data_IF_628086081415
#
_entry.id   IF_628086081415
#
_cell.length_a   1.000
_cell.length_b   1.000
_cell.length_c   1.000
_cell.angle_alpha   90.00
_cell.angle_beta   90.00
_cell.angle_gamma   90.00
#
_symmetry.space_group_name_H-M   'P 1'
#
loop_
_entity.id
_entity.type
_entity.pdbx_description
1 polymer ?
#
# COMPACT_ATOMS: atom_id res chain seq x y z
N UNK A 1 19.24 3.24 3.73
CA UNK A 1 17.88 2.79 4.05
C UNK A 1 17.62 3.17 2.28
N UNK A 2 16.82 1.93 1.34
CA UNK A 2 16.78 1.64 0.23
C UNK A 2 15.63 0.72 -0.19
N UNK A 3 15.50 1.44 -1.51
CA UNK A 3 14.39 -0.03 -2.10
C UNK A 3 15.09 -0.53 -3.31
N UNK A 4 14.78 -1.43 -3.59
CA UNK A 4 15.06 -2.19 -5.04
C UNK A 4 13.80 -1.94 -5.96
N UNK A 5 14.38 -1.54 -7.37
CA UNK A 5 13.88 -0.93 -8.86
C UNK A 5 14.34 -1.74 -9.81
N UNK A 6 13.75 -2.44 -10.52
CA UNK A 6 14.91 -3.18 -11.96
C UNK A 6 16.08 -3.75 -11.48
N UNK A 7 16.24 -4.65 -10.72
CA UNK A 7 17.88 -4.89 -10.09
C UNK A 7 18.97 -3.86 -9.82
N UNK A 8 18.66 -2.72 -9.49
CA UNK A 8 19.06 -1.74 -9.10
C UNK A 8 18.65 -0.78 -7.63
N UNK A 9 19.95 -1.17 -6.60
CA UNK A 9 19.41 -0.25 -4.78
C UNK A 9 19.27 1.41 -5.07
N UNK A 10 18.01 1.83 -4.73
CA UNK A 10 18.15 2.99 -4.80
C UNK A 10 17.88 3.67 -2.96
N UNK A 11 18.33 4.35 -2.85
CA UNK A 11 18.79 4.74 -1.21
C UNK A 11 18.99 5.79 -1.11
N UNK A 12 19.07 6.44 0.27
CA UNK A 12 19.49 7.70 0.99
C UNK A 12 19.85 7.06 1.96
N UNK A 13 20.70 8.11 2.44
CA UNK A 13 21.17 7.74 4.09
C UNK A 13 20.82 8.90 4.86
N UNK A 14 20.35 8.36 6.21
CA UNK A 14 19.31 9.30 7.32
C UNK A 14 20.49 10.23 7.60
N UNK A 15 19.49 11.23 8.39
CA UNK A 15 20.04 12.45 9.08
C UNK A 15 20.22 12.06 10.50
N UNK A 16 20.64 13.17 11.13
CA UNK A 16 20.78 12.69 13.01
C UNK A 16 19.20 12.82 13.36
N UNK A 17 18.82 12.76 13.10
CA UNK A 17 17.30 12.79 12.95
C UNK A 17 16.78 11.36 12.95
N UNK A 18 17.13 10.91 12.09
CA UNK A 18 16.73 9.86 11.71
C UNK A 18 15.73 9.70 10.32
N UNK A 19 16.04 11.10 9.71
CA UNK A 19 14.51 11.50 8.80
C UNK A 19 15.35 11.28 7.55
N UNK A 20 14.58 10.52 6.67
CA UNK A 20 15.34 9.95 5.20
C UNK A 20 14.49 10.88 4.15
N UNK A 21 14.80 10.25 2.58
CA UNK A 21 14.39 11.30 1.12
C UNK A 21 14.46 10.15 0.25
N UNK A 22 13.85 8.95 -0.44
CA UNK A 22 14.28 8.39 -1.50
C UNK A 22 13.64 9.42 -2.69
N UNK A 23 14.32 9.50 -3.73
CA UNK A 23 14.16 10.17 -5.02
C UNK A 23 15.10 10.12 -5.66
N UNK A 24 15.42 10.10 -7.06
CA UNK A 24 13.96 9.54 -7.71
C UNK A 24 12.83 8.71 -8.06
N UNK A 25 11.85 8.23 -7.81
CA UNK A 25 11.08 6.78 -7.86
C UNK A 25 10.13 6.92 -8.52
N UNK A 26 10.07 5.86 -9.92
CA UNK A 26 8.61 5.57 -10.46
C UNK A 26 7.34 5.57 -9.43
N UNK A 27 6.54 5.72 -10.17
CA UNK A 27 5.06 4.91 -9.21
C UNK A 27 4.69 3.73 -9.36
N UNK A 28 4.65 2.81 -8.32
CA UNK A 28 4.68 1.66 -7.89
C UNK A 28 4.85 1.12 -6.34
N UNK A 29 5.02 -0.45 -6.57
CA UNK A 29 4.64 -0.34 -5.05
C UNK A 29 6.13 -1.65 -4.66
N UNK A 30 7.00 -1.10 -3.24
CA UNK A 30 8.14 -1.39 -3.21
C UNK A 30 8.14 -1.82 -1.49
N UNK A 31 9.32 -2.40 -1.75
CA UNK A 31 9.95 -3.14 -0.29
C UNK A 31 11.19 -2.46 -0.06
N UNK A 32 11.11 -1.31 1.31
CA UNK A 32 11.62 -0.84 1.90
C UNK A 32 12.77 -1.61 2.32
N UNK A 33 13.79 -1.51 2.67
CA UNK A 33 15.08 -2.20 3.72
C UNK A 33 16.04 -0.98 4.20
N UNK A 34 15.59 -0.81 5.81
CA UNK A 34 16.56 -0.19 6.76
C UNK A 34 17.37 -0.91 7.52
N UNK A 35 18.42 -0.41 7.65
CA UNK A 35 19.69 -1.47 8.39
C UNK A 35 20.63 -0.24 8.91
N UNK A 36 21.07 -0.41 10.29
CA UNK A 36 22.11 0.10 11.13
C UNK A 36 23.09 -0.09 11.58
N UNK A 37 24.26 -0.28 11.82
CA UNK A 37 24.84 -0.79 12.27
C UNK A 37 24.31 -1.22 14.20
N UNK A 38 24.76 -2.22 14.49
CA UNK A 38 23.95 -3.05 15.87
C UNK A 38 22.64 -2.72 15.89
N UNK A 39 22.22 -2.61 15.09
CA UNK A 39 20.75 -2.91 15.01
C UNK A 39 20.02 -3.96 14.43
N UNK A 40 19.05 -5.20 14.42
CA UNK A 40 18.25 -5.57 13.79
C UNK A 40 17.79 -4.85 12.22
N UNK A 41 18.28 -5.96 10.76
CA UNK A 41 17.32 -4.95 9.83
C UNK A 41 15.96 -5.51 9.61
N UNK A 42 15.69 -4.00 8.95
CA UNK A 42 13.98 -3.62 9.18
C UNK A 42 13.54 -3.47 7.55
N UNK A 43 12.57 -4.63 7.20
CA UNK A 43 11.84 -4.75 6.15
C UNK A 43 10.97 -4.26 6.21
N UNK A 44 10.43 -3.01 5.69
CA UNK A 44 8.55 -2.41 5.35
C UNK A 44 8.67 -2.71 3.68
N UNK A 45 7.61 -4.31 4.19
CA UNK A 45 6.80 -4.82 2.57
C UNK A 45 5.50 -3.68 2.18
N UNK A 46 5.80 -3.59 0.52
CA UNK A 46 4.49 -2.94 -0.09
C UNK A 46 3.84 -1.62 0.18
N UNK A 47 5.10 -0.75 0.26
CA UNK A 47 5.23 0.66 0.54
C UNK A 47 4.17 1.09 -1.13
N UNK A 48 3.64 1.72 -1.15
CA UNK A 48 2.79 1.99 -2.26
C UNK A 48 3.28 3.66 -2.64
N UNK A 49 3.75 3.71 -3.83
CA UNK A 49 4.71 5.22 -4.11
C UNK A 49 3.58 5.56 -5.39
N UNK A 50 2.99 6.82 -5.12
CA UNK A 50 1.80 7.21 -6.28
C UNK A 50 2.56 8.70 -7.41
N UNK A 51 2.14 8.69 -8.13
CA UNK A 51 3.00 9.65 -9.04
C UNK A 51 2.12 11.18 -8.33
N UNK A 52 3.25 11.90 -8.30
CA UNK A 52 3.01 13.31 -8.05
C UNK A 52 2.53 13.50 -6.52
N UNK A 53 2.64 12.50 -5.63
CA UNK A 53 2.66 12.56 -4.13
C UNK A 53 3.51 12.18 -3.67
N UNK A 54 3.96 13.00 -2.44
CA UNK A 54 5.06 12.40 -1.41
C UNK A 54 4.25 11.21 -0.57
N UNK A 55 4.86 10.11 -0.66
CA UNK A 55 4.26 8.55 0.47
C UNK A 55 5.25 8.94 1.79
N UNK A 56 4.17 9.25 2.48
CA UNK A 56 4.97 9.73 4.04
C UNK A 56 4.52 8.35 4.69
N UNK A 57 5.90 7.66 5.43
CA UNK A 57 6.16 6.62 6.02
C UNK A 57 5.95 7.35 7.50
N UNK A 58 5.19 6.08 8.26
CA UNK A 58 5.03 6.09 10.07
C UNK A 58 7.00 5.89 10.45
N UNK A 59 7.35 6.49 11.42
CA UNK A 59 8.23 5.97 12.27
C UNK A 59 8.59 4.37 12.32
N UNK A 60 9.97 4.14 11.93
CA UNK A 60 10.34 3.00 11.74
C UNK A 60 11.05 2.79 13.08
N UNK A 61 11.19 2.42 13.92
CA UNK A 61 11.56 1.74 15.08
C UNK A 61 12.60 0.31 14.83
N UNK A 62 13.92 0.64 15.09
CA UNK A 62 14.88 -0.31 14.83
C UNK A 62 14.56 -1.01 15.93
N UNK A 63 14.87 -2.04 16.39
CA UNK A 63 15.57 -3.06 17.63
C UNK A 63 16.94 -3.16 17.54
N UNK A 64 17.57 -3.31 18.55
CA UNK A 64 18.85 -3.48 19.06
C UNK A 64 19.40 -5.01 18.89
N UNK A 65 20.49 -5.08 18.35
CA UNK A 65 21.17 -6.55 17.91
C UNK A 65 21.64 -6.67 18.74
N UNK A 66 21.16 -7.26 20.07
CA UNK A 66 22.05 -7.68 21.44
C UNK A 66 22.41 -9.28 21.48
N UNK A 67 21.74 -10.00 21.08
CA UNK A 67 21.97 -11.64 20.97
C UNK A 67 22.06 -12.18 19.40
N UNK A 68 21.19 -11.63 18.59
CA UNK A 68 21.19 -12.52 17.22
C UNK A 68 21.28 -11.02 15.97
N UNK A 69 22.65 -11.41 15.46
CA UNK A 69 23.04 -11.51 14.00
C UNK A 69 22.54 -11.69 12.95
N UNK A 70 21.21 -11.27 12.56
CA UNK A 70 20.92 -11.78 11.46
C UNK A 70 18.54 -11.61 11.58
N UNK A 71 18.30 -11.24 12.96
CA UNK A 71 16.76 -11.07 12.50
C UNK A 71 16.46 -10.20 11.43
N UNK A 72 15.79 -10.31 10.49
CA UNK A 72 14.98 -9.16 9.84
C UNK A 72 13.45 -9.09 10.19
N UNK A 73 13.00 -7.75 10.75
CA UNK A 73 11.89 -8.01 11.26
C UNK A 73 10.96 -6.92 9.73
N UNK A 74 10.07 -8.04 9.56
CA UNK A 74 9.37 -8.00 8.62
C UNK A 74 7.66 -7.14 8.94
N UNK A 75 7.35 -6.21 8.13
CA UNK A 75 6.09 -5.38 8.33
C UNK A 75 5.19 -4.87 7.52
N UNK A 76 4.38 -5.51 7.21
CA UNK A 76 3.95 -5.00 5.60
C UNK A 76 3.35 -3.74 6.24
N UNK A 77 3.56 -2.64 4.93
CA UNK A 77 3.17 -1.29 5.20
C UNK A 77 0.74 -1.66 4.61
N UNK A 78 1.00 -0.67 5.78
CA UNK A 78 -0.96 -0.58 5.56
C UNK A 78 -1.05 0.77 4.89
N UNK A 79 -1.54 1.54 4.16
CA UNK A 79 -1.41 2.74 3.26
C UNK A 79 -2.72 2.96 4.83
N UNK A 80 -2.61 4.74 4.60
CA UNK A 80 -3.39 5.54 5.58
C UNK A 80 -5.17 5.43 5.02
N UNK A 81 -5.66 5.12 5.47
CA UNK A 81 -7.24 5.22 4.82
C UNK A 81 -7.68 6.51 4.62
N UNK A 82 -7.23 7.61 5.84
CA UNK A 82 -8.09 8.92 6.02
C UNK A 82 -6.14 9.54 5.85
N UNK A 83 -6.53 10.43 4.96
CA UNK A 83 -5.33 11.75 4.76
C UNK A 83 -5.53 12.68 5.09
N UNK A 84 -4.90 13.00 6.49
CA UNK A 84 -5.71 14.28 7.35
C UNK A 84 -5.58 15.56 6.39
N UNK A 85 -4.59 15.61 5.30
CA UNK A 85 -4.71 16.74 3.99
C UNK A 85 -5.95 16.79 3.63
N UNK A 86 -6.79 16.11 3.10
CA UNK A 86 -7.95 15.83 2.30
C UNK A 86 -9.08 14.65 2.90
N UNK A 87 -9.54 15.30 4.05
CA UNK A 87 -10.69 14.51 4.96
C UNK A 87 -11.62 14.24 4.13
N UNK A 88 -12.26 14.81 3.42
CA UNK A 88 -13.49 14.20 2.13
C UNK A 88 -12.43 13.29 1.07
N UNK A 89 -11.34 12.99 1.37
CA UNK A 89 -10.81 12.20 0.04
C UNK A 89 -10.91 10.97 0.79
N UNK A 90 -11.42 10.03 0.12
CA UNK A 90 -11.36 8.10 0.32
C UNK A 90 -10.77 7.54 -0.82
N UNK A 91 -9.52 6.67 -0.62
CA UNK A 91 -9.57 5.24 -1.44
C UNK A 91 -9.60 4.11 -0.86
N UNK A 92 -10.52 3.56 -2.06
CA UNK A 92 -10.32 2.03 -1.84
C UNK A 92 -9.30 0.88 -3.01
N UNK A 93 -8.57 0.72 -3.11
CA UNK A 93 -7.59 0.01 -4.09
C UNK A 93 -8.51 -1.76 -4.44
N UNK A 94 -8.11 -2.08 -5.22
CA UNK A 94 -8.46 -3.25 -5.75
C UNK A 94 -8.39 -4.81 -5.20
N UNK A 95 -7.28 -4.39 -4.24
CA UNK A 95 -7.31 -5.72 -3.08
C UNK A 95 -8.05 -5.64 -2.12
N UNK A 96 -8.99 -4.63 -1.74
CA UNK A 96 -9.58 -4.22 -0.44
C UNK A 96 -10.96 -4.95 -1.13
N UNK A 97 -10.71 -3.28 -2.56
CA UNK A 97 -12.58 -4.22 -3.41
C UNK A 97 -12.59 -5.55 -3.29
N UNK A 98 -11.86 -6.56 -4.20
CA UNK A 98 -11.96 -8.27 -4.63
C UNK A 98 -12.46 -8.78 -2.64
N UNK A 99 -12.21 -7.94 -1.85
CA UNK A 99 -12.53 -8.99 -0.34
C UNK A 99 -14.15 -8.07 0.19
N UNK A 100 -14.51 -7.35 -0.74
CA UNK A 100 -16.04 -6.72 0.24
C UNK A 100 -17.11 -7.74 -1.06
N UNK A 101 -17.70 -7.85 0.02
CA UNK A 101 -19.27 -8.76 -0.31
C UNK A 101 -20.20 -8.25 -1.75
N UNK A 102 -20.14 -7.07 -2.00
CA UNK A 102 -20.68 -7.07 -3.40
C UNK A 102 -19.05 -6.27 -4.26
N UNK A 103 -18.64 -7.05 -4.79
CA UNK A 103 -17.12 -6.47 -5.79
C UNK A 103 -17.29 -6.92 -7.19
N UNK A 104 -18.73 -7.03 -7.34
CA UNK A 104 -19.42 -6.70 -8.70
C UNK A 104 -20.01 -5.68 -9.24
N UNK A 105 -20.59 -5.14 -8.25
CA UNK A 105 -21.37 -4.08 -8.31
C UNK A 105 -20.37 -2.43 -7.83
N UNK A 106 -20.32 -2.10 -8.89
CA UNK A 106 -19.02 -0.42 -8.27
C UNK A 106 -20.15 0.39 -7.59
N UNK A 107 -21.31 0.27 -8.31
CA UNK A 107 -22.41 1.32 -7.51
C UNK A 107 -22.54 0.85 -6.16
N UNK A 108 -23.08 -0.28 -6.02
CA UNK A 108 -23.22 -0.62 -4.39
C UNK A 108 -21.85 -0.59 -3.46
N UNK A 109 -20.66 -0.45 -4.18
CA UNK A 109 -19.86 -0.44 -3.48
C UNK A 109 -18.77 1.45 -3.00
N UNK A 110 -19.56 2.37 -3.87
CA UNK A 110 -19.12 3.66 -3.45
C UNK A 110 -20.10 3.77 -2.18
N UNK A 111 -21.19 2.93 -1.56
CA UNK A 111 -22.21 3.19 -0.64
C UNK A 111 -21.34 2.44 0.49
N UNK A 112 -20.43 1.88 0.62
CA UNK A 112 -19.49 0.93 1.59
C UNK A 112 -18.26 1.57 1.91
N UNK A 113 -17.97 2.37 0.61
CA UNK A 113 -16.39 3.65 1.02
C UNK A 113 -16.63 4.60 2.27
N UNK A 114 -17.98 4.90 2.42
CA UNK A 114 -17.99 6.19 3.00
C UNK A 114 -19.81 6.92 3.39
N UNK A 115 -20.31 6.94 4.64
CA UNK A 115 -21.66 7.18 4.87
C UNK A 115 -22.15 8.30 4.21
N UNK A 116 -20.83 8.73 3.77
CA UNK A 116 -21.34 10.42 2.55
C UNK A 116 -22.49 9.97 1.76
N UNK A 117 -21.90 8.60 1.08
CA UNK A 117 -22.73 7.89 0.01
C UNK A 117 -23.86 7.21 0.08
N UNK A 118 -24.94 7.93 -0.74
CA UNK A 118 -26.15 7.09 -0.46
C UNK A 118 -26.71 6.62 -2.37
N UNK A 119 -26.66 5.12 -2.11
CA UNK A 119 -26.98 4.61 -3.32
C UNK A 119 -28.68 4.21 -3.25
N UNK A 120 -29.63 4.98 -4.22
CA UNK A 120 -31.01 4.55 -4.93
C UNK A 120 -30.90 2.91 -5.49
N UNK A 121 -31.87 2.01 -4.83
CA UNK A 121 -32.28 0.77 -5.96
C UNK A 121 -31.70 1.12 -7.28
N UNK A 122 -32.40 2.39 -8.12
CA UNK A 122 -31.87 3.04 -9.25
C UNK A 122 -30.51 3.03 -9.91
N UNK A 123 -30.03 2.52 -9.13
CA UNK A 123 -28.28 3.11 -8.92
C UNK A 123 -27.60 4.39 -9.23
N UNK A 124 -29.13 5.43 -8.38
CA UNK A 124 -28.75 7.07 -8.65
C UNK A 124 -27.60 7.33 -7.20
N UNK A 125 -26.47 7.93 -7.54
CA UNK A 125 -25.40 8.35 -6.54
C UNK A 125 -26.28 9.71 -5.74
N UNK A 126 -25.98 9.82 -4.57
CA UNK A 126 -26.38 10.94 -3.52
C UNK A 126 -24.91 11.00 -3.02
N UNK A 127 -24.42 11.92 -2.42
CA UNK A 127 -23.43 12.76 -2.02
C UNK A 127 -23.77 13.52 -1.22
N UNK A 128 -23.35 13.20 0.08
CA UNK A 128 -24.41 14.78 1.04
C UNK A 128 -25.46 14.79 0.99
N UNK A 129 -26.07 14.14 0.43
CA UNK A 129 -27.46 14.88 0.14
C UNK A 129 -27.48 15.66 -1.04
N UNK A 130 -26.79 15.57 -1.65
CA UNK A 130 -27.20 16.16 -3.24
C UNK A 130 -28.14 15.49 -3.91
N UNK A 131 -28.63 16.04 -5.42
CA UNK A 131 -29.34 15.32 -6.19
C UNK A 131 -28.70 14.83 -7.06
N UNK A 132 -28.96 13.39 -7.80
CA UNK A 132 -28.35 12.52 -8.49
C UNK A 132 -28.01 13.56 -10.01
N UNK A 133 -27.32 13.30 -10.51
CA UNK A 133 -26.26 13.72 -11.87
C UNK A 133 -25.40 14.99 -11.11
N UNK A 134 -25.47 15.50 -9.91
CA UNK A 134 -24.66 16.09 -9.94
C UNK A 134 -23.66 15.80 -9.47
N UNK A 135 -22.68 14.81 -9.22
CA UNK A 135 -21.53 14.06 -9.21
C UNK A 135 -21.09 13.88 -10.59
N UNK A 136 -19.49 13.95 -10.55
CA UNK A 136 -18.86 13.54 -11.31
C UNK A 136 -18.52 12.16 -11.81
N UNK A 137 -18.12 11.49 -12.72
CA UNK A 137 -17.31 10.19 -12.70
C UNK A 137 -16.13 10.52 -13.69
N UNK A 138 -15.08 10.17 -13.23
CA UNK A 138 -14.01 9.75 -14.18
C UNK A 138 -13.03 8.65 -14.46
N UNK A 139 -13.05 7.96 -15.19
CA UNK A 139 -12.39 6.70 -15.91
C UNK A 139 -11.15 6.77 -16.28
N UNK A 140 -10.13 6.26 -15.70
CA UNK A 140 -9.06 6.66 -16.37
C UNK A 140 -8.82 7.93 -16.77
N UNK A 141 -9.18 9.39 -16.23
CA UNK A 141 -9.08 10.52 -16.35
C UNK A 141 -10.13 10.81 -17.25
N UNK A 142 -10.91 10.05 -17.98
CA UNK A 142 -11.53 10.31 -18.98
C UNK A 142 -13.17 10.84 -18.17
N UNK A 143 -13.82 11.93 -18.48
CA UNK A 143 -15.40 12.48 -17.85
C UNK A 143 -16.14 11.50 -17.99
N UNK A 144 -17.28 10.58 -17.33
CA UNK A 144 -17.91 9.87 -17.80
C UNK A 144 -19.48 10.41 -17.36
N UNK A 145 -20.50 9.89 -18.03
CA UNK A 145 -22.20 10.27 -17.49
C UNK A 145 -22.46 9.00 -16.41
N UNK A 146 -22.31 8.19 -16.36
CA UNK A 146 -22.18 6.85 -15.15
C UNK A 146 -21.00 5.86 -15.51
N UNK A 147 -21.03 5.24 -13.53
CA UNK A 147 -20.52 3.83 -14.12
C UNK A 147 -20.82 2.73 -13.75
N UNK A 148 -22.21 2.82 -14.23
CA UNK A 148 -22.94 1.41 -14.09
C UNK A 148 -22.78 0.70 -15.74
N UNK A 149 -22.59 -0.26 -16.01
CA UNK A 149 -22.03 -1.24 -17.28
C UNK A 149 -20.47 -0.88 -18.05
N UNK A 150 -20.26 0.09 -17.59
CA UNK A 150 -18.94 0.65 -18.31
C UNK A 150 -17.33 -0.17 -18.22
N UNK A 151 -17.36 -0.56 -16.76
CA UNK A 151 -16.05 -1.70 -16.86
C UNK A 151 -16.38 -2.25 -15.31
N UNK A 152 -15.93 -3.33 -15.68
CA UNK A 152 -16.03 -4.46 -14.67
C UNK A 152 -15.04 -4.67 -13.60
N UNK A 153 -15.82 -4.78 -12.03
CA UNK A 153 -15.16 -4.23 -10.99
C UNK A 153 -13.79 -5.12 -10.66
N UNK A 154 -13.67 -6.31 -11.63
CA UNK A 154 -12.67 -6.89 -11.06
C UNK A 154 -11.14 -5.97 -11.98
N UNK A 155 -11.43 -5.29 -12.86
CA UNK A 155 -10.46 -4.39 -13.89
C UNK A 155 -10.13 -3.19 -13.17
N UNK A 156 -10.60 -3.04 -11.73
CA UNK A 156 -10.22 -1.87 -11.18
C UNK A 156 -9.02 -1.90 -9.99
N UNK A 157 -7.97 -0.88 -10.43
CA UNK A 157 -7.33 -0.84 -9.56
C UNK A 157 -7.29 -0.32 -8.42
N UNK A 158 -7.98 1.46 -8.84
CA UNK A 158 -8.25 2.06 -7.88
C UNK A 158 -9.76 2.69 -7.92
N UNK A 159 -9.96 3.13 -6.54
CA UNK A 159 -11.52 4.32 -6.53
C UNK A 159 -11.23 4.75 -5.55
N UNK A 160 -11.39 6.23 -6.11
CA UNK A 160 -11.03 7.03 -5.44
C UNK A 160 -12.52 8.13 -5.17
N UNK A 161 -13.26 8.54 -3.98
CA UNK A 161 -14.00 9.20 -3.92
C UNK A 161 -13.86 10.83 -3.16
N UNK A 162 -14.09 11.58 -3.51
CA UNK A 162 -14.25 13.26 -3.42
C UNK A 162 -15.54 13.58 -2.43
N UNK A 163 -15.61 13.88 -1.28
CA UNK A 163 -17.07 14.21 -0.98
C UNK A 163 -17.20 15.67 -0.57
N UNK A 164 -16.19 16.20 -0.54
CA UNK A 164 -15.78 17.51 -0.10
C UNK A 164 -13.99 17.80 -0.20
N UNK A 165 -13.61 18.97 -0.13
CA UNK A 165 -12.27 19.86 -0.67
C UNK A 165 -12.26 19.12 -2.02
N UNK A 166 -12.69 18.91 -3.10
CA UNK A 166 -12.70 18.58 -4.13
C UNK A 166 -11.75 19.40 -4.95
N UNK A 167 -10.80 18.68 -5.18
CA UNK A 167 -9.53 19.73 -6.19
C UNK A 167 -10.29 20.64 -7.52
N UNK A 168 -9.39 21.20 -7.59
CA UNK A 168 -10.07 22.40 -8.88
C UNK A 168 -9.85 21.98 -10.19
N UNK A 169 -9.16 20.95 -9.98
CA UNK A 169 -8.72 20.45 -11.64
C UNK A 169 -10.21 19.72 -12.29
N UNK A 170 -11.23 19.40 -11.17
CA UNK A 170 -12.58 18.67 -11.68
C UNK A 170 -13.16 19.70 -12.43
N UNK A 171 -13.41 20.91 -11.85
CA UNK A 171 -14.30 22.17 -12.33
C UNK A 171 -15.66 22.03 -11.77
N UNK A 172 -16.49 22.37 -12.71
CA UNK A 172 -18.19 22.71 -11.98
C UNK A 172 -18.72 21.28 -11.39
N UNK A 173 -18.36 20.64 -10.25
CA UNK A 173 -18.56 19.77 -9.49
C UNK A 173 -19.01 19.91 -8.42
N UNK A 174 -20.40 19.77 -7.66
CA UNK A 174 -21.18 20.22 -6.54
C UNK A 174 -21.00 19.13 -5.23
N UNK A 175 -21.52 17.69 -6.16
CA UNK A 175 -21.69 16.96 -5.05
C UNK A 175 -20.54 16.18 -4.64
N UNK A 176 -20.17 16.26 -5.98
CA UNK A 176 -18.51 14.51 -5.50
C UNK A 176 -18.33 14.43 -6.60
N UNK A 177 -16.69 13.63 -6.78
CA UNK A 177 -15.99 13.40 -7.78
C UNK A 177 -15.89 11.89 -7.31
N UNK A 178 -15.89 10.93 -8.50
CA UNK A 178 -15.53 9.53 -7.92
C UNK A 178 -14.40 9.76 -9.49
N UNK A 179 -13.37 9.09 -8.72
CA UNK A 179 -12.36 8.71 -9.75
C UNK A 179 -11.88 7.43 -9.75
N UNK A 180 -12.22 6.85 -11.18
CA UNK A 180 -11.71 5.03 -11.30
C UNK A 180 -10.86 5.62 -12.09
N UNK A 181 -9.41 4.27 -11.81
CA UNK A 181 -8.47 4.37 -12.28
C UNK A 181 -8.17 2.52 -12.50
N UNK A 182 -8.12 2.27 -13.69
CA UNK A 182 -7.53 0.41 -14.16
C UNK A 182 -6.42 0.11 -13.68
N UNK A 183 -6.34 -0.92 -13.91
CA UNK A 183 -5.28 -2.07 -13.49
C UNK A 183 -4.04 -2.05 -14.62
N UNK A 184 -3.17 -1.04 -14.22
CA UNK A 184 -1.82 -1.01 -15.25
C UNK A 184 -0.90 -2.22 -15.12
N UNK A 185 -0.68 -2.37 -16.72
CA UNK A 185 0.45 -3.63 -16.80
C UNK A 185 1.78 -3.39 -16.12
N UNK A 186 2.26 -1.99 -15.84
CA UNK A 186 3.32 -2.01 -14.75
C UNK A 186 3.06 -1.85 -13.37
N UNK A 187 2.01 -1.36 -12.93
CA UNK A 187 1.64 -1.62 -12.00
C UNK A 187 1.68 -2.83 -11.18
N UNK A 188 0.71 -3.98 -12.04
CA UNK A 188 0.69 -5.61 -11.97
C UNK A 188 2.14 -6.25 -12.12
N UNK A 189 3.11 -5.78 -12.67
CA UNK A 189 4.20 -6.46 -12.90
C UNK A 189 5.12 -6.16 -11.80
N UNK A 190 5.12 -4.71 -11.09
CA UNK A 190 5.56 -4.24 -9.94
C UNK A 190 5.37 -5.01 -8.57
N UNK A 191 4.03 -4.89 -8.62
CA UNK A 191 3.06 -5.88 -7.42
C UNK A 191 3.91 -7.23 -7.46
N UNK A 192 3.73 -8.26 -8.60
CA UNK A 192 4.44 -9.28 -8.52
C UNK A 192 5.89 -9.49 -8.31
N UNK A 193 6.52 -8.44 -8.54
CA UNK A 193 8.12 -8.72 -8.39
C UNK A 193 8.18 -8.05 -6.74
N UNK A 194 7.24 -7.63 -6.50
CA UNK A 194 7.41 -6.98 -5.09
C UNK A 194 7.04 -8.24 -3.95
N UNK A 195 5.79 -8.96 -4.40
CA UNK A 195 5.29 -10.24 -3.90
C UNK A 195 6.69 -11.26 -4.08
N UNK A 196 7.15 -11.21 -5.12
CA UNK A 196 8.20 -12.61 -5.45
C UNK A 196 9.36 -12.60 -4.48
N UNK A 197 9.59 -11.24 -4.76
CA UNK A 197 10.86 -10.66 -3.95
C UNK A 197 11.11 -10.42 -2.36
N UNK A 198 9.48 -10.56 -1.40
CA UNK A 198 9.16 -10.57 -0.35
C UNK A 198 9.11 -12.16 -0.10
N UNK A 199 8.38 -13.03 -0.84
CA UNK A 199 8.32 -14.27 -0.88
C UNK A 199 10.27 -15.01 -0.75
N UNK A 200 10.69 -14.76 -1.20
CA UNK A 200 12.12 -15.23 -1.58
C UNK A 200 12.49 -14.76 -0.16
N UNK A 201 12.72 -13.50 0.45
CA UNK A 201 13.52 -13.05 1.50
C UNK A 201 12.86 -13.92 2.95
N UNK A 202 11.36 -14.04 2.72
CA UNK A 202 10.66 -14.75 3.90
C UNK A 202 11.08 -16.61 3.71
N UNK A 203 11.47 -16.95 2.66
CA UNK A 203 12.13 -18.21 2.59
C UNK A 203 13.97 -18.24 2.60
N UNK A 204 14.50 -17.38 2.78
CA UNK A 204 15.75 -17.22 3.16
C UNK A 204 15.82 -16.74 4.96
N UNK A 205 14.96 -16.14 5.18
CA UNK A 205 14.60 -16.50 6.91
C UNK A 205 14.77 -17.68 7.49
N UNK A 206 13.42 -18.12 7.07
CA UNK A 206 12.97 -19.71 7.36
C UNK A 206 14.15 -20.40 7.28
N UNK A 207 15.40 -20.61 6.05
CA UNK A 207 16.56 -21.27 5.93
C UNK A 207 17.72 -20.83 7.28
N UNK A 208 17.44 -19.39 7.54
CA UNK A 208 18.33 -18.90 8.50
C UNK A 208 18.07 -19.47 10.12
N UNK A 209 16.91 -19.27 10.14
CA UNK A 209 16.62 -19.37 11.91
C UNK A 209 16.66 -20.60 11.95
N UNK A 210 16.30 -22.08 10.69
CA UNK A 210 16.63 -23.30 11.28
C UNK A 210 18.29 -23.74 11.32
N UNK A 211 18.78 -23.70 10.60
CA UNK A 211 20.12 -23.11 10.71
C UNK A 211 20.58 -22.99 11.87
N UNK A 212 20.08 -21.65 13.00
CA UNK A 212 20.66 -20.84 13.34
C UNK A 212 20.36 -22.21 14.79
N UNK A 213 18.68 -22.59 14.70
CA UNK A 213 18.83 -23.38 15.44
C UNK A 213 19.79 -25.09 15.68
N UNK A 214 20.13 -25.44 14.52
CA UNK A 214 20.86 -26.64 14.63
C UNK A 214 22.16 -26.06 14.53
N UNK A 215 22.76 -24.92 15.03
CA UNK A 215 24.20 -24.20 15.22
C UNK A 215 23.95 -24.31 16.73
N UNK A 216 23.04 -23.74 17.52
CA UNK A 216 22.45 -23.73 18.85
C UNK A 216 22.43 -25.51 19.47
N UNK A 217 21.70 -26.20 19.00
CA UNK A 217 21.87 -27.58 19.43
C UNK A 217 22.94 -27.64 19.35
N UNK A 218 24.31 -27.75 18.40
CA UNK A 218 25.18 -28.74 18.12
C UNK A 218 26.21 -27.82 19.77
N UNK A 219 25.85 -26.69 19.73
CA UNK A 219 26.72 -25.75 20.76
C UNK A 219 26.14 -26.36 22.26
N UNK A 220 25.07 -26.73 22.24
CA UNK A 220 24.17 -26.85 23.63
C UNK A 220 24.89 -28.55 23.69
N UNK A 221 25.15 -29.68 22.57
CA UNK A 221 25.55 -30.75 22.68
C UNK A 221 26.91 -30.71 23.13
N UNK A 222 27.79 -29.61 22.82
CA UNK A 222 29.03 -29.66 23.17
C UNK A 222 29.40 -29.19 24.14
N UNK A 223 28.64 -28.42 24.71
CA UNK A 223 28.48 -28.05 26.03
C UNK A 223 28.11 -28.90 27.22
N UNK A 224 27.35 -29.69 26.76
CA UNK A 224 26.68 -31.12 27.51
C UNK A 224 27.89 -31.94 27.91
N UNK A 225 29.20 -31.91 26.63
CA UNK A 225 30.11 -32.65 26.59
C UNK A 225 31.36 -32.22 27.72
N UNK A 226 31.21 -31.06 27.93
CA UNK A 226 32.34 -30.52 28.78
C UNK A 226 32.12 -30.34 29.94
N UNK A 227 30.74 -30.32 30.28
CA UNK A 227 30.08 -30.76 31.76
C UNK A 227 30.20 -32.01 32.61
N UNK A 228 30.62 -33.10 31.66
CA UNK A 228 30.81 -34.66 32.64
C UNK A 228 32.55 -34.94 32.52
#
# INVERSE_FOLDING_TARGET
>A
VWVESGGNKIGAITDLDGKFTIKPLQPGIYNLSVSFISYQSHMLGGVTVNAGKITFLDDINLKTSAKDIGEVVIVEYKDKLIVHEQPGKMTIRGDAMNQMPDNRNLVGMLATITTDIKVSDNGDVYVRGSRSGTEAYYIDGVLVSRINGNVPALSIGSMTVYTGGIPAQYGDVTSGVIVIETKGYFELYNQRQAKLAYEAHVKEMEKREEKQKERDQEMEEERKKYED
#
